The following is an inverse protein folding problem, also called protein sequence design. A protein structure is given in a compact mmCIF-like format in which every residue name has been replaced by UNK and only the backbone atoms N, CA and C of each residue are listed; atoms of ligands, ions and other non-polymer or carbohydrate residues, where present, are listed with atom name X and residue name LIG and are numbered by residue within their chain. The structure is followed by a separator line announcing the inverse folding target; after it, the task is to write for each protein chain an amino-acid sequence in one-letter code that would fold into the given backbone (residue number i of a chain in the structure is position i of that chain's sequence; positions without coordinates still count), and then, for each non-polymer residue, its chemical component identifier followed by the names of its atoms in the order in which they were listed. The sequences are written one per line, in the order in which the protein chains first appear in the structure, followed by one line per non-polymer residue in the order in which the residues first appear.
data_IF_010566821004
#
_entry.id   IF_010566821004
#
_cell.length_a   1.000
_cell.length_b   1.000
_cell.length_c   1.000
_cell.angle_alpha   90.00
_cell.angle_beta   90.00
_cell.angle_gamma   90.00
#
_symmetry.space_group_name_H-M   'P 1'
#
loop_
_entity.id
_entity.type
_entity.pdbx_description
1 polymer ?
#
# COMPACT_ATOMS: atom_id res chain seq x y z
N UNK A 1 -7.22 -15.11 10.10
CA UNK A 1 -6.86 -14.26 11.59
C UNK A 1 -7.91 -13.65 11.39
N UNK A 2 -9.04 -12.92 12.81
CA UNK A 2 -9.92 -12.13 12.43
C UNK A 2 -9.15 -10.77 12.60
N UNK A 3 -10.55 -9.86 12.11
CA UNK A 3 -10.58 -8.21 11.40
C UNK A 3 -9.69 -6.95 13.06
N UNK A 4 -9.81 -7.65 13.96
CA UNK A 4 -9.01 -6.65 14.97
C UNK A 4 -7.68 -7.24 15.53
N UNK A 5 -7.73 -8.54 15.05
CA UNK A 5 -6.24 -9.04 15.56
C UNK A 5 -5.24 -8.62 14.68
N UNK A 6 -5.73 -9.02 13.12
CA UNK A 6 -4.90 -8.14 11.83
C UNK A 6 -4.79 -6.76 11.87
N UNK A 7 -5.46 -5.60 12.29
CA UNK A 7 -5.70 -4.28 12.50
C UNK A 7 -4.66 -3.94 13.60
N UNK A 8 -4.52 -4.89 14.73
CA UNK A 8 -3.87 -4.75 16.21
C UNK A 8 -2.55 -5.48 15.86
N UNK A 9 -2.08 -5.99 15.27
CA UNK A 9 -0.67 -6.54 15.37
C UNK A 9 -0.32 -6.39 13.81
N UNK A 10 -1.03 -5.46 12.70
CA UNK A 10 0.04 -5.34 11.51
C UNK A 10 0.97 -4.21 11.32
N UNK A 11 2.33 -4.68 10.64
CA UNK A 11 3.64 -3.84 11.14
C UNK A 11 3.77 -3.31 9.17
N UNK A 12 4.83 -2.59 9.27
CA UNK A 12 5.31 -2.25 8.25
C UNK A 12 6.57 -3.02 8.16
N UNK A 13 6.94 -3.16 7.44
CA UNK A 13 8.67 -3.43 6.88
C UNK A 13 8.97 -3.18 5.49
N UNK A 14 10.25 -2.79 5.46
CA UNK A 14 11.13 -2.05 4.41
C UNK A 14 12.14 -2.78 3.68
N UNK A 15 12.37 -4.25 4.85
CA UNK A 15 13.13 -5.21 4.31
C UNK A 15 12.45 -6.76 3.98
N UNK A 16 12.96 -7.50 2.44
CA UNK A 16 12.05 -8.15 2.28
C UNK A 16 13.08 -9.56 1.51
N UNK A 17 12.51 -10.38 1.50
CA UNK A 17 13.32 -11.76 1.12
C UNK A 17 13.11 -11.88 -0.36
N UNK A 18 13.92 -12.51 -1.05
CA UNK A 18 13.79 -12.39 -2.74
C UNK A 18 12.61 -13.52 -3.09
N UNK A 19 11.66 -14.15 -1.67
CA UNK A 19 10.55 -14.97 -1.94
C UNK A 19 9.58 -14.29 -3.03
N UNK A 20 9.19 -14.26 -4.25
CA UNK A 20 7.78 -14.28 -4.76
C UNK A 20 6.66 -14.51 -3.98
N UNK A 21 5.71 -13.10 -4.10
CA UNK A 21 4.52 -13.32 -3.75
C UNK A 21 3.57 -14.00 -4.46
N UNK A 22 2.92 -15.34 -3.96
CA UNK A 22 1.92 -16.14 -4.80
C UNK A 22 1.32 -15.49 -5.41
N UNK A 23 0.27 -15.92 -6.45
CA UNK A 23 -0.25 -15.49 -7.66
C UNK A 23 -1.59 -15.48 -7.02
N UNK A 24 -1.91 -16.12 -6.59
CA UNK A 24 -3.44 -16.66 -5.48
C UNK A 24 -3.40 -15.42 -4.19
N UNK A 25 -2.01 -14.68 -3.91
CA UNK A 25 -2.08 -13.89 -2.78
C UNK A 25 -2.34 -12.51 -3.42
N UNK A 26 -1.74 -12.60 -4.23
CA UNK A 26 -1.93 -11.45 -5.60
C UNK A 26 -3.34 -10.87 -5.60
N UNK A 27 -3.54 -11.71 -6.31
CA UNK A 27 -5.54 -12.08 -6.48
C UNK A 27 -6.20 -11.42 -4.94
N UNK A 28 -5.44 -12.16 -3.92
CA UNK A 28 -6.25 -11.99 -2.83
C UNK A 28 -6.13 -10.38 -1.73
N UNK A 29 -5.16 -10.12 -2.18
CA UNK A 29 -4.69 -8.12 -2.17
C UNK A 29 -5.23 -7.53 -3.24
N UNK A 30 -5.42 -7.78 -4.13
CA UNK A 30 -6.40 -6.99 -4.89
C UNK A 30 -7.57 -6.67 -4.97
N UNK A 31 -8.49 -8.28 -4.55
CA UNK A 31 -9.78 -7.92 -4.42
C UNK A 31 -10.30 -7.25 -3.01
N UNK A 32 -9.39 -7.30 -2.19
CA UNK A 32 -9.22 -6.81 -0.91
C UNK A 32 -9.06 -4.94 -1.37
N UNK A 33 -7.96 -4.70 -1.79
CA UNK A 33 -8.32 -3.31 -2.81
C UNK A 33 -9.72 -3.34 -3.24
N UNK A 34 -10.07 -3.79 -4.54
CA UNK A 34 -11.65 -3.61 -4.87
C UNK A 34 -12.81 -3.53 -4.23
N UNK A 35 -12.58 -4.07 -3.05
CA UNK A 35 -13.87 -4.68 -2.42
C UNK A 35 -13.89 -2.98 -0.99
N UNK A 36 -13.16 -1.94 -1.11
CA UNK A 36 -13.00 -0.56 -0.31
C UNK A 36 -14.41 0.01 -1.00
N UNK A 37 -15.09 0.53 -0.04
CA UNK A 37 -16.18 1.70 -0.53
C UNK A 37 -15.69 2.84 -0.87
N UNK A 38 -16.37 3.71 -1.92
CA UNK A 38 -16.38 4.53 -2.34
C UNK A 38 -17.66 5.31 -1.94
N UNK A 39 -17.25 6.75 -2.67
CA UNK A 39 -18.78 7.48 -2.54
C UNK A 39 -19.14 6.90 -3.71
N UNK A 40 -20.92 7.28 -3.85
CA UNK A 40 -21.61 6.64 -4.71
C UNK A 40 -21.58 5.29 -5.15
N UNK A 41 -20.56 4.59 -4.62
CA UNK A 41 -20.03 3.37 -5.15
C UNK A 41 -19.06 3.64 -6.92
N UNK A 42 -18.57 4.43 -7.00
CA UNK A 42 -17.82 5.11 -7.85
C UNK A 42 -16.60 4.63 -8.61
N UNK A 43 -16.56 3.49 -7.34
CA UNK A 43 -15.20 2.74 -7.43
C UNK A 43 -13.74 3.51 -8.27
N UNK A 44 -13.15 4.30 -7.78
CA UNK A 44 -12.04 5.20 -8.86
C UNK A 44 -10.73 4.69 -8.47
N UNK A 45 -10.31 3.94 -7.83
CA UNK A 45 -9.48 3.51 -7.23
C UNK A 45 -9.07 2.39 -8.52
N UNK A 46 -7.83 2.36 -9.29
CA UNK A 46 -7.07 0.96 -10.35
C UNK A 46 -5.77 1.14 -9.73
N UNK A 47 -5.23 -0.40 -10.38
CA UNK A 47 -4.00 -0.93 -9.40
C UNK A 47 -2.92 -1.07 -10.94
N UNK A 48 -2.05 -0.71 -11.12
CA UNK A 48 -0.61 -1.23 -11.31
C UNK A 48 0.21 -2.00 -10.87
N UNK A 49 0.08 -3.63 -11.01
CA UNK A 49 1.56 -4.31 -10.80
C UNK A 49 2.83 -4.22 -11.46
N UNK A 50 3.60 -4.60 -9.88
CA UNK A 50 5.17 -3.81 -10.55
C UNK A 50 5.67 -5.25 -10.46
N UNK A 51 6.09 -6.18 -11.13
CA UNK A 51 7.32 -7.17 -10.69
C UNK A 51 8.81 -6.97 -11.23
N UNK A 52 8.50 -6.67 -12.21
CA UNK A 52 10.27 -6.28 -13.44
C UNK A 52 10.57 -5.14 -12.60
N UNK A 53 11.91 -5.84 -12.25
CA UNK A 53 12.72 -4.96 -11.31
C UNK A 53 13.00 -3.58 -12.12
N UNK A 54 13.84 -3.57 -13.14
CA UNK A 54 13.62 -2.36 -14.44
C UNK A 54 12.57 -1.12 -14.04
N UNK A 55 11.10 -2.12 -14.13
CA UNK A 55 10.39 -0.70 -14.10
C UNK A 55 9.83 -0.65 -12.81
N UNK A 56 10.29 -1.34 -11.36
CA UNK A 56 10.51 -0.56 -10.39
C UNK A 56 11.23 0.43 -10.10
N UNK A 57 12.31 0.11 -10.40
CA UNK A 57 13.50 1.16 -10.85
C UNK A 57 13.16 2.60 -10.64
N UNK A 58 12.39 2.10 -12.12
CA UNK A 58 12.07 3.77 -13.34
C UNK A 58 10.75 4.70 -12.55
N UNK A 59 9.95 3.54 -11.68
CA UNK A 59 8.93 4.27 -10.91
C UNK A 59 9.46 4.67 -9.46
N UNK A 60 10.57 4.00 -8.63
CA UNK A 60 11.06 4.51 -8.18
C UNK A 60 11.91 5.83 -8.08
N UNK A 61 12.35 5.93 -9.12
CA UNK A 61 13.45 7.52 -9.06
C UNK A 61 12.62 8.64 -9.08
N UNK A 62 11.11 7.98 -8.56
CA UNK A 62 10.29 9.44 -8.95
C UNK A 62 9.94 9.84 -7.40
N UNK A 63 10.34 8.94 -6.64
CA UNK A 63 10.27 8.86 -5.28
C UNK A 63 11.44 9.16 -4.37
N UNK A 64 11.32 10.08 -3.24
CA UNK A 64 12.76 10.04 -2.42
C UNK A 64 13.20 9.23 -1.47
N UNK A 65 11.89 8.55 -1.06
CA UNK A 65 11.86 7.17 -0.09
C UNK A 65 11.14 5.82 -0.43
N UNK A 66 11.65 5.67 -1.91
CA UNK A 66 10.96 4.49 -2.76
C UNK A 66 12.12 2.73 -2.45
N UNK A 67 13.16 3.07 -1.51
CA UNK A 67 13.93 2.12 -1.31
C UNK A 67 13.23 0.50 -1.11
N UNK A 68 12.11 1.08 -0.04
CA UNK A 68 11.07 -0.44 0.15
C UNK A 68 10.74 -1.23 -1.38
N UNK A 69 10.37 -0.19 -1.91
CA UNK A 69 9.91 -0.50 -3.45
C UNK A 69 10.75 -1.37 -4.20
N UNK A 70 11.88 -0.84 -4.43
CA UNK A 70 13.24 -1.84 -4.82
C UNK A 70 13.67 -2.78 -4.19
N UNK A 71 13.72 -3.60 -3.07
CA UNK A 71 13.52 -4.44 -1.93
C UNK A 71 12.57 -5.29 -2.14
N UNK A 72 10.83 -5.08 -2.50
CA UNK A 72 10.35 -5.90 -2.22
C UNK A 72 10.24 -6.60 -3.59
N UNK A 73 9.68 -7.83 -3.47
CA UNK A 73 9.52 -8.66 -5.26
C UNK A 73 8.51 -8.16 -5.63
N UNK A 74 7.24 -7.28 -5.55
CA UNK A 74 6.26 -6.91 -5.46
C UNK A 74 6.10 -5.70 -5.36
N UNK A 75 5.62 -4.21 -6.35
CA UNK A 75 4.59 -3.20 -5.96
C UNK A 75 3.26 -3.28 -6.68
N UNK A 76 3.00 -2.58 -5.73
CA UNK A 76 1.48 -2.26 -6.43
C UNK A 76 1.28 -0.84 -6.48
N UNK A 77 1.25 -0.03 -7.28
CA UNK A 77 0.54 1.42 -7.48
C UNK A 77 -0.70 1.62 -7.65
N UNK A 78 -1.27 2.20 -6.57
CA UNK A 78 -2.55 2.94 -6.68
C UNK A 78 -3.07 4.17 -7.18
N UNK A 79 -3.85 4.26 -8.32
CA UNK A 79 -4.18 4.73 -9.51
C UNK A 79 -5.70 5.65 -8.76
N UNK A 80 -5.67 6.89 -9.10
CA UNK A 80 -6.92 7.29 -8.78
C UNK A 80 -7.46 7.86 -10.29
N UNK A 81 -8.79 7.09 -10.54
CA UNK A 81 -9.57 7.74 -11.81
C UNK A 81 -10.02 8.59 -11.67
N UNK A 82 -10.72 10.01 -12.48
CA UNK A 82 -11.19 11.41 -12.09
C UNK A 82 -12.48 10.93 -11.50
N UNK A 83 -12.45 12.07 -10.17
CA UNK A 83 -13.46 12.28 -9.35
C UNK A 83 -12.92 11.25 -7.58
N UNK A 84 -11.96 10.29 -7.99
CA UNK A 84 -11.36 9.58 -6.93
C UNK A 84 -10.18 10.43 -5.89
N UNK A 85 -10.86 10.21 -4.18
CA UNK A 85 -9.76 11.12 -3.68
C UNK A 85 -8.78 10.20 -2.58
N UNK A 86 -8.16 10.91 -2.01
CA UNK A 86 -7.23 10.11 -0.91
C UNK A 86 -7.61 9.30 0.04
N UNK A 87 -9.02 9.71 0.39
CA UNK A 87 -9.84 8.89 1.40
C UNK A 87 -9.98 7.51 0.70
N UNK A 88 -10.39 7.61 -0.90
CA UNK A 88 -10.92 6.23 -1.27
C UNK A 88 -9.30 5.58 -1.46
N UNK A 89 -8.02 5.86 -2.66
CA UNK A 89 -7.24 5.30 -1.95
C UNK A 89 -6.40 4.92 -0.45
N UNK A 90 -6.59 5.38 0.42
CA UNK A 90 -6.51 4.95 1.76
C UNK A 90 -7.21 3.78 2.27
N UNK A 91 -8.42 3.98 1.96
CA UNK A 91 -9.20 2.67 2.14
C UNK A 91 -8.58 1.56 1.65
N UNK A 92 -8.81 1.55 0.34
CA UNK A 92 -8.16 0.57 -1.02
C UNK A 92 -6.64 -0.17 0.01
N UNK A 93 -5.71 0.65 0.02
CA UNK A 93 -4.42 0.44 0.73
C UNK A 93 -4.56 -0.54 2.02
N UNK A 94 -5.18 0.02 2.66
CA UNK A 94 -5.44 -0.48 4.16
C UNK A 94 -6.08 -1.98 4.31
N UNK A 95 -6.75 -2.07 3.42
CA UNK A 95 -7.86 -3.35 2.83
C UNK A 95 -6.59 -4.11 3.01
N UNK A 96 -6.18 -3.57 1.23
CA UNK A 96 -4.63 -4.54 0.70
C UNK A 96 -3.68 -5.19 1.59
N UNK A 97 -3.31 -4.02 2.76
CA UNK A 97 -1.75 -4.27 3.56
C UNK A 97 -2.74 -5.03 4.75
N UNK A 98 -3.69 -5.59 4.94
CA UNK A 98 -4.41 -6.29 5.89
C UNK A 98 -4.49 -7.62 5.51
N UNK A 99 -4.93 -7.98 3.95
CA UNK A 99 -4.81 -8.89 3.48
C UNK A 99 -3.88 -9.66 2.85
N UNK A 100 -2.50 -9.36 3.01
CA UNK A 100 -1.15 -9.34 3.02
C UNK A 100 -1.25 -10.04 4.31
N UNK A 101 -0.93 -8.94 5.52
CA UNK A 101 -0.37 -9.22 6.60
C UNK A 101 -1.35 -10.69 7.41
N UNK A 102 -2.56 -11.08 6.87
CA UNK A 102 -3.35 -12.06 7.12
C UNK A 102 -2.44 -13.54 6.60
N UNK A 103 -1.51 -13.42 5.78
CA UNK A 103 -1.04 -14.28 4.93
C UNK A 103 0.26 -14.03 5.03
N UNK A 104 0.87 -13.19 5.91
CA UNK A 104 2.02 -13.41 6.60
C UNK A 104 2.89 -12.85 5.33
N UNK A 105 2.82 -12.21 4.84
CA UNK A 105 3.36 -10.85 3.81
C UNK A 105 3.26 -9.20 4.10
N UNK A 106 4.14 -9.17 4.47
CA UNK A 106 4.57 -7.49 5.02
C UNK A 106 4.00 -6.57 3.91
N UNK A 107 4.29 -5.05 4.34
CA UNK A 107 4.18 -4.17 3.46
C UNK A 107 4.49 -3.03 3.80
N UNK A 108 4.70 -2.20 3.15
CA UNK A 108 4.68 -0.32 3.42
C UNK A 108 4.55 0.22 2.16
N UNK A 109 3.85 1.37 2.23
CA UNK A 109 3.14 2.20 1.60
C UNK A 109 4.49 3.08 1.45
N UNK A 110 4.69 3.68 0.25
CA UNK A 110 5.95 4.21 -0.51
C UNK A 110 5.03 5.68 -1.13
N UNK A 111 4.99 6.52 -0.35
CA UNK A 111 4.67 8.10 -1.46
C UNK A 111 5.90 8.50 -2.60
N UNK A 112 5.25 9.06 -3.78
CA UNK A 112 5.52 9.31 -4.92
C UNK A 112 5.85 11.03 -4.46
N UNK A 113 6.97 11.27 -4.68
CA UNK A 113 6.94 12.99 -4.14
C UNK A 113 6.60 13.64 -5.81
N UNK A 114 7.36 13.18 -6.59
CA UNK A 114 7.23 13.45 -8.36
C UNK A 114 6.09 12.48 -8.78
N UNK A 115 4.61 13.02 -8.59
CA UNK A 115 3.33 12.49 -8.72
C UNK A 115 3.64 12.13 -10.44
N UNK A 116 4.01 13.46 -11.33
CA UNK A 116 3.58 13.81 -12.62
C UNK A 116 4.72 12.85 -13.18
N UNK A 117 6.16 12.34 -12.62
CA UNK A 117 6.87 11.70 -12.80
C UNK A 117 6.36 10.05 -12.71
N UNK A 118 6.17 9.59 -11.85
CA UNK A 118 5.75 8.42 -11.45
C UNK A 118 4.46 8.09 -12.36
N UNK A 119 3.48 9.24 -12.85
CA UNK A 119 2.09 8.81 -13.62
C UNK A 119 2.78 8.63 -15.32
N UNK A 120 4.10 9.27 -15.85
CA UNK A 120 4.46 9.45 -16.55
C UNK A 120 5.07 7.74 -16.84
N UNK A 121 5.60 7.28 -15.98
CA UNK A 121 6.19 5.96 -16.14
C UNK A 121 5.71 4.80 -15.67
N UNK A 122 4.37 4.88 -15.23
CA UNK A 122 3.58 4.18 -15.30
C UNK A 122 2.77 4.32 -16.33
N UNK A 123 2.67 5.10 -17.60
CA UNK A 123 2.14 5.22 -19.00
C UNK A 123 0.36 5.64 -18.22
N UNK A 124 -0.05 6.32 -17.60
CA UNK A 124 -1.41 6.50 -16.88
C UNK A 124 -1.60 7.70 -17.75
N UNK A 125 -3.48 7.56 -17.91
CA UNK A 125 -3.72 8.34 -19.03
C UNK A 125 -3.72 9.74 -18.19
N UNK A 126 -3.79 10.55 -19.13
CA UNK A 126 -3.89 12.28 -18.33
C UNK A 126 -4.52 12.97 -17.30
N UNK A 127 -5.93 12.07 -17.05
CA UNK A 127 -6.89 12.30 -16.30
C UNK A 127 -6.67 11.08 -15.12
N UNK A 128 -5.70 10.46 -14.88
CA UNK A 128 -5.29 9.34 -13.43
C UNK A 128 -4.12 9.78 -12.96
N UNK A 129 -4.18 9.61 -11.68
CA UNK A 129 -3.04 10.37 -10.70
C UNK A 129 -2.64 9.03 -9.82
N UNK A 130 -1.43 9.32 -9.73
CA UNK A 130 -0.84 8.10 -8.70
C UNK A 130 -1.31 8.67 -7.12
N UNK A 131 -1.92 7.70 -6.74
CA UNK A 131 -2.21 7.99 -4.87
C UNK A 131 -0.91 7.83 -4.11
N UNK A 132 -0.47 6.59 -4.26
CA UNK A 132 0.75 5.93 -3.61
C UNK A 132 0.96 4.57 -3.91
N UNK A 133 2.53 3.83 -3.93
CA UNK A 133 2.98 2.47 -4.10
C UNK A 133 2.89 2.18 -2.79
N UNK A 134 2.97 0.53 -2.89
CA UNK A 134 2.88 -0.09 -2.22
C UNK A 134 3.61 -1.73 -2.25
N UNK A 135 4.50 -1.55 -1.33
CA UNK A 135 5.76 -2.39 -1.57
C UNK A 135 5.10 -3.58 -0.88
N UNK A 136 4.94 -4.94 -1.22
CA UNK A 136 4.91 -6.00 -0.51
C UNK A 136 6.21 -7.55 -0.64
N UNK A 137 6.10 -8.13 -0.11
CA UNK A 137 7.56 -9.26 0.50
C UNK A 137 7.40 -9.99 1.84
N UNK A 138 7.75 -11.18 1.57
CA UNK A 138 7.77 -11.51 2.94
C UNK A 138 8.66 -11.00 3.89
N UNK A 139 8.77 -10.55 4.88
CA UNK A 139 9.92 -9.87 6.18
C UNK A 139 10.91 -10.69 5.83
N UNK A 140 12.02 -9.83 6.09
CA UNK A 140 13.85 -10.66 6.16
C UNK A 140 13.72 -11.07 7.43
N UNK A 141 13.34 -10.70 8.29
CA UNK A 141 13.47 -11.01 10.16
C UNK A 141 12.08 -10.43 10.81
N UNK A 142 12.16 -10.61 11.70
CA UNK A 142 10.99 -10.69 13.03
C UNK A 142 11.33 -9.24 13.12
N UNK A 143 12.70 -8.51 13.16
CA UNK A 143 12.73 -7.25 13.56
C UNK A 143 12.84 -6.42 12.83
N UNK A 144 12.36 -6.74 11.22
CA UNK A 144 11.92 -6.07 10.24
C UNK A 144 10.35 -5.47 10.07
N UNK A 145 9.91 -6.25 11.13
CA UNK A 145 8.57 -5.78 11.53
C UNK A 145 8.53 -4.61 12.53
N UNK A 146 9.55 -4.58 13.21
CA UNK A 146 8.87 -3.90 15.00
C UNK A 146 9.43 -2.52 14.93
N UNK A 147 9.18 -1.53 14.69
CA UNK A 147 9.67 -0.42 15.63
C UNK A 147 8.48 -0.47 16.87
N UNK A 148 9.27 -0.68 18.39
CA UNK A 148 8.28 -0.36 19.14
C UNK A 148 7.80 1.07 19.73
N UNK A 149 7.26 1.85 18.82
CA UNK A 149 6.74 3.17 19.46
C UNK A 149 5.37 2.97 19.84
N UNK A 150 5.18 3.39 21.24
CA UNK A 150 3.65 3.19 21.98
C UNK A 150 2.66 4.06 21.21
N UNK A 151 1.59 3.41 20.84
CA UNK A 151 0.46 4.35 20.60
C UNK A 151 0.31 4.99 21.41
N UNK A 152 -0.41 6.65 21.49
CA UNK A 152 -0.84 7.75 21.92
C UNK A 152 -1.95 7.23 22.57
N UNK A 153 -2.33 7.44 23.70
CA UNK A 153 -3.21 6.82 24.78
C UNK A 153 -4.32 7.13 24.22
N UNK A 154 -5.49 6.19 24.07
CA UNK A 154 -7.01 6.83 23.85
C UNK A 154 -7.19 7.88 24.04
N UNK A 155 -7.11 8.24 25.48
CA UNK A 155 -7.92 9.29 26.20
C UNK A 155 -7.26 10.54 25.40
N UNK A 156 -5.95 10.60 25.04
CA UNK A 156 -5.58 12.03 24.22
C UNK A 156 -6.33 11.92 22.77
N UNK A 157 -6.78 10.98 22.27
CA UNK A 157 -7.09 11.11 20.99
C UNK A 157 -8.39 11.24 20.75
N UNK A 158 -9.48 11.76 21.92
CA UNK A 158 -10.79 11.16 21.96
C UNK A 158 -11.04 12.32 22.70
N UNK A 159 -12.38 13.40 22.10
CA UNK A 159 -12.68 14.65 22.44
C UNK A 159 -14.18 14.40 22.52
N UNK A 160 -15.18 14.34 23.39
CA UNK A 160 -16.65 14.39 23.37
C UNK A 160 -16.97 15.93 23.18
N UNK A 161 -18.12 15.71 22.06
CA UNK A 161 -18.66 16.70 21.21
C UNK A 161 -18.28 17.95 20.75
N UNK A 162 -16.86 18.12 21.15
CA UNK A 162 -15.58 19.15 21.08
C UNK A 162 -14.45 18.73 21.09
N UNK A 163 -13.82 19.85 20.41
CA UNK A 163 -12.30 19.41 20.59
C UNK A 163 -11.94 20.13 22.29
#
# INVERSE_FOLDING_TARGET
MDATTCIRTKRDSRAYTAVPVPEESLQSILQAGRMAGSSKNTQPCRYVVLRDAKRKEEVAACGQFATPMLAAPLAIAIVLAPGGGAFDAGRAAQNMMLAAWEQGITSCPVAMHDRDCAARELGLPGDHAVAMVIAFGYPESEQSRHRNVPRTPLAELVHQERW
#
